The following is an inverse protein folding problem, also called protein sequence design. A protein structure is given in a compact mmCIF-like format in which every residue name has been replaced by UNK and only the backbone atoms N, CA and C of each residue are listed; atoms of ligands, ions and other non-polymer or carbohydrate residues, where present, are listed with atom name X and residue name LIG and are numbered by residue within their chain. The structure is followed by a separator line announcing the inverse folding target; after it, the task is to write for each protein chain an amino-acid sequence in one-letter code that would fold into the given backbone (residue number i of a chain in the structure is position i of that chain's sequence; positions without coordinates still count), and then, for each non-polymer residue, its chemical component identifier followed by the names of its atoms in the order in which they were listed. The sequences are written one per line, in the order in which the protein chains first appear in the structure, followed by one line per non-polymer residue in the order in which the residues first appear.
data_IF_564475667674
#
_entry.id   IF_564475667674
#
_cell.length_a   1.000
_cell.length_b   1.000
_cell.length_c   1.000
_cell.angle_alpha   90.00
_cell.angle_beta   90.00
_cell.angle_gamma   90.00
#
_symmetry.space_group_name_H-M   'P 1'
#
loop_
_entity.id
_entity.type
_entity.pdbx_description
1 polymer ?
#
# COMPACT_ATOMS: atom_id res chain seq x y z
N UNK A 1 -16.49 6.66 1.86
CA UNK A 1 -16.39 7.57 0.94
C UNK A 1 -14.95 7.15 0.70
N UNK A 2 -14.93 7.58 -0.52
CA UNK A 2 -13.66 7.42 -1.46
C UNK A 2 -12.86 8.50 -1.29
N UNK A 3 -11.93 8.62 -0.52
CA UNK A 3 -10.74 9.55 -0.16
C UNK A 3 -9.34 9.52 -0.97
N UNK A 4 -9.13 10.21 -1.66
CA UNK A 4 -7.45 9.96 -2.18
C UNK A 4 -6.53 11.18 -1.44
N UNK A 5 -5.47 10.46 -1.01
CA UNK A 5 -4.28 11.36 -0.08
C UNK A 5 -3.19 11.06 -1.22
N UNK A 6 -1.86 12.17 -0.59
CA UNK A 6 -0.77 11.25 -1.02
C UNK A 6 0.04 11.13 0.18
N UNK A 7 0.72 9.06 0.13
CA UNK A 7 1.23 8.75 1.39
C UNK A 7 2.66 9.16 1.19
N UNK A 8 3.21 9.85 2.35
CA UNK A 8 4.77 10.12 2.26
C UNK A 8 5.53 9.19 2.82
N UNK A 9 6.15 8.45 2.54
CA UNK A 9 7.29 7.16 2.55
C UNK A 9 8.64 6.99 2.75
N UNK A 10 8.96 7.24 3.55
CA UNK A 10 10.63 7.38 4.08
C UNK A 10 11.55 5.94 3.59
N UNK A 11 12.00 5.91 2.42
CA UNK A 11 12.30 4.82 1.48
C UNK A 11 14.20 4.91 1.16
N UNK A 12 15.06 4.88 1.26
CA UNK A 12 16.62 4.83 0.43
C UNK A 12 16.90 6.33 0.87
N UNK A 13 16.68 6.67 2.12
CA UNK A 13 17.51 7.94 2.63
C UNK A 13 16.60 9.12 2.15
N UNK A 14 15.34 8.60 1.77
CA UNK A 14 14.68 9.77 1.00
C UNK A 14 13.09 10.10 1.15
N UNK A 15 11.93 10.94 1.24
CA UNK A 15 10.87 11.00 1.41
C UNK A 15 10.08 10.98 -0.62
N UNK A 16 9.66 10.12 -0.25
CA UNK A 16 8.55 9.52 -1.79
C UNK A 16 6.91 10.27 -1.45
N UNK A 17 6.65 10.58 -2.26
CA UNK A 17 4.82 10.56 -1.68
C UNK A 17 4.26 9.98 -3.15
N UNK A 18 3.75 8.91 -2.63
CA UNK A 18 2.61 8.48 -3.15
C UNK A 18 1.06 8.37 -3.46
N UNK A 19 0.52 8.76 -4.97
CA UNK A 19 -0.86 8.66 -4.71
C UNK A 19 -1.18 7.26 -4.28
N UNK A 20 -2.57 7.60 -2.87
CA UNK A 20 -3.11 6.53 -2.45
C UNK A 20 -4.56 7.19 -2.68
N UNK A 21 -5.96 5.41 -2.46
CA UNK A 21 -7.08 5.80 -2.80
C UNK A 21 -7.69 5.17 -1.36
N UNK A 22 -8.51 5.57 -0.07
CA UNK A 22 -8.88 4.88 0.91
C UNK A 22 -10.20 4.49 0.17
N UNK A 23 -10.60 3.11 0.17
CA UNK A 23 -11.40 2.50 -0.07
C UNK A 23 -12.17 1.54 1.08
N UNK A 24 -13.89 2.08 1.62
CA UNK A 24 -14.40 1.34 2.11
C UNK A 24 -14.28 -0.50 1.58
N UNK A 25 -14.05 -1.36 2.40
CA UNK A 25 -14.37 -2.53 1.90
C UNK A 25 -14.90 -3.83 3.37
N UNK A 26 -15.84 -4.18 3.10
CA UNK A 26 -16.64 -5.03 4.26
C UNK A 26 -16.99 -3.97 5.44
N UNK A 27 -16.08 -5.09 6.15
CA UNK A 27 -16.14 -4.14 7.61
C UNK A 27 -14.76 -3.44 7.96
N UNK A 28 -13.99 -3.51 7.07
CA UNK A 28 -12.51 -3.08 6.98
C UNK A 28 -12.48 -1.90 5.83
N UNK A 29 -11.40 -1.14 5.52
CA UNK A 29 -10.69 -0.81 4.35
C UNK A 29 -9.78 -0.95 3.47
N UNK A 30 -9.50 -0.53 2.02
CA UNK A 30 -8.23 -1.14 1.30
C UNK A 30 -7.47 0.37 1.54
N UNK A 31 -6.22 0.32 1.15
CA UNK A 31 -5.98 1.49 0.68
C UNK A 31 -4.64 1.14 -0.75
N UNK A 32 -5.12 1.53 -2.11
CA UNK A 32 -4.86 1.63 -2.77
C UNK A 32 -3.70 2.37 -2.90
N UNK A 33 -2.54 1.69 -3.39
CA UNK A 33 -1.21 2.75 -3.53
C UNK A 33 -0.87 2.92 -5.00
N UNK A 34 -0.18 3.86 -5.40
CA UNK A 34 0.15 3.65 -7.03
C UNK A 34 1.42 4.25 -7.07
N UNK A 35 2.83 3.00 -6.91
CA UNK A 35 4.09 2.53 -6.88
C UNK A 35 4.01 3.12 -8.58
N UNK A 36 5.27 3.29 -8.84
CA UNK A 36 5.92 3.47 -10.53
C UNK A 36 4.54 3.27 -11.53
N UNK A 37 3.45 3.67 -10.95
CA UNK A 37 2.11 3.35 -11.99
C UNK A 37 2.00 2.41 -11.92
N UNK A 38 2.05 1.19 -11.18
CA UNK A 38 1.28 0.12 -10.60
C UNK A 38 0.30 0.59 -9.43
N UNK A 39 -0.98 -0.06 -9.47
CA UNK A 39 -1.72 0.34 -8.03
C UNK A 39 -1.38 -1.54 -7.60
N UNK A 40 -0.87 -0.82 -6.15
CA UNK A 40 -0.74 -2.46 -5.07
C UNK A 40 -1.85 -1.86 -4.02
N UNK A 41 -2.76 -3.53 -3.68
CA UNK A 41 -3.93 -2.57 -2.81
C UNK A 41 -3.31 -3.41 -1.83
N UNK A 42 -3.33 -2.87 -0.27
CA UNK A 42 -3.10 -2.89 1.07
C UNK A 42 -4.44 -2.82 1.71
N UNK A 43 -4.53 -4.32 2.58
CA UNK A 43 -5.65 -3.88 3.44
C UNK A 43 -5.04 -4.50 5.02
N UNK A 44 -5.95 -5.05 6.42
CA UNK A 44 -5.26 -4.83 7.43
C UNK A 44 -5.54 -6.17 7.40
N UNK A 45 -4.61 -7.11 7.59
CA UNK A 45 -4.19 -8.86 8.11
C UNK A 45 -5.58 -8.93 9.48
N UNK A 46 -5.68 -10.42 9.46
CA UNK A 46 -6.56 -10.97 10.70
C UNK A 46 -5.90 -10.64 12.07
N UNK A 47 -4.39 -9.76 12.75
CA UNK A 47 -3.83 -9.09 12.95
C UNK A 47 -3.67 -7.87 13.21
N UNK A 48 -4.45 -7.30 12.10
CA UNK A 48 -4.84 -5.62 11.57
C UNK A 48 -3.14 -5.54 11.37
N UNK A 49 -2.13 -6.20 10.76
CA UNK A 49 -1.17 -5.83 10.59
C UNK A 49 -1.29 -5.23 9.03
N UNK A 50 -1.17 -4.34 7.87
CA UNK A 50 -1.15 -3.90 6.66
C UNK A 50 -0.21 -4.74 6.17
N UNK A 51 -1.00 -5.64 5.05
CA UNK A 51 -0.42 -6.36 4.13
C UNK A 51 -0.61 -6.02 2.26
N UNK A 52 0.42 -6.44 1.41
CA UNK A 52 -0.29 -5.75 0.03
C UNK A 52 -0.64 -7.48 -0.66
N UNK A 53 -1.98 -6.63 -1.10
CA UNK A 53 -2.71 -8.10 -2.04
C UNK A 53 -2.13 -8.02 -3.60
N UNK A 54 -1.18 -8.77 -3.64
CA UNK A 54 -0.82 -9.37 -5.30
C UNK A 54 -1.50 -10.76 -5.76
N UNK A 55 -2.66 -10.54 -6.57
CA UNK A 55 -2.91 -11.59 -7.85
C UNK A 55 -2.07 -12.02 -8.48
N UNK A 56 -2.19 -13.14 -9.17
CA UNK A 56 -1.41 -13.60 -10.03
C UNK A 56 -1.29 -13.16 -11.44
N UNK A 57 -2.38 -12.25 -11.53
CA UNK A 57 -1.83 -11.46 -12.73
C UNK A 57 -0.72 -10.44 -12.73
N UNK A 58 -0.77 -10.08 -11.29
CA UNK A 58 -0.16 -8.77 -11.36
C UNK A 58 1.60 -9.43 -10.46
N UNK A 59 1.59 -10.77 -10.29
CA UNK A 59 2.62 -11.13 -9.58
C UNK A 59 3.98 -10.48 -10.21
N UNK A 60 3.94 -10.57 -11.93
CA UNK A 60 5.09 -10.22 -12.86
C UNK A 60 5.05 -8.72 -12.83
N UNK A 61 4.43 -8.29 -12.37
CA UNK A 61 4.45 -6.65 -11.68
C UNK A 61 5.37 -6.79 -10.31
N UNK A 62 4.75 -7.24 -9.22
CA UNK A 62 5.52 -7.45 -8.42
C UNK A 62 6.63 -7.91 -8.16
N UNK A 63 7.56 -8.59 -9.06
CA UNK A 63 8.50 -9.08 -8.87
C UNK A 63 9.35 -8.51 -9.72
N UNK A 64 9.49 -7.04 -9.97
CA UNK A 64 9.94 -6.04 -10.61
C UNK A 64 9.97 -4.48 -9.34
N UNK A 65 9.28 -4.54 -8.48
CA UNK A 65 8.98 -4.10 -7.59
C UNK A 65 10.09 -4.31 -6.25
N UNK A 66 10.79 -3.46 -5.77
CA UNK A 66 11.43 -3.69 -4.30
C UNK A 66 10.52 -4.59 -3.34
N UNK A 67 10.74 -5.70 -2.62
CA UNK A 67 9.65 -6.00 -1.62
C UNK A 67 10.17 -4.89 -0.11
N UNK A 68 11.39 -4.80 -0.26
CA UNK A 68 11.58 -3.33 0.90
C UNK A 68 10.43 -2.76 0.87
N UNK A 69 10.28 -1.39 -0.16
CA UNK A 69 10.04 -0.57 -0.62
C UNK A 69 8.03 -0.93 -0.10
N UNK A 70 7.54 -2.04 -0.94
CA UNK A 70 6.27 -2.83 -0.34
C UNK A 70 6.04 -2.60 1.35
N UNK A 71 7.25 -3.65 2.05
CA UNK A 71 7.06 -3.64 3.09
C UNK A 71 6.98 -2.43 3.94
N UNK A 72 7.94 -1.12 3.49
CA UNK A 72 7.93 0.17 4.03
C UNK A 72 6.49 0.87 3.64
N UNK A 73 5.76 0.88 2.94
CA UNK A 73 5.02 1.27 2.94
C UNK A 73 3.54 0.72 3.47
N UNK A 74 3.44 -1.02 3.77
CA UNK A 74 2.84 -1.51 4.85
C UNK A 74 2.77 -0.86 6.09
N UNK A 75 4.44 -0.43 6.43
CA UNK A 75 4.79 0.06 7.62
C UNK A 75 3.91 1.29 7.96
N UNK A 76 4.28 2.01 7.02
CA UNK A 76 3.44 3.52 6.91
C UNK A 76 2.16 3.27 7.32
N UNK A 77 1.56 2.85 6.31
CA UNK A 77 0.27 2.38 6.44
C UNK A 77 -0.16 2.13 8.08
N UNK A 78 0.50 1.29 8.59
CA UNK A 78 0.35 0.94 9.98
C UNK A 78 0.48 1.80 11.15
N UNK A 79 1.31 2.57 10.91
CA UNK A 79 1.55 3.77 11.77
C UNK A 79 0.14 4.79 11.34
N UNK A 80 -0.29 5.22 10.53
CA UNK A 80 -1.18 6.28 9.73
C UNK A 80 -2.95 5.50 10.47
N UNK A 81 -2.84 4.65 10.09
CA UNK A 81 -4.27 3.71 9.78
C UNK A 81 -4.51 2.45 10.78
N UNK A 82 -3.41 1.77 11.17
CA UNK A 82 -3.19 0.82 12.38
C UNK A 82 -4.03 1.27 13.94
#
# INVERSE_FOLDING_TARGET
MHETFDLPVWYNGKEIMFPAELQPYGYTHRITVHIENFPFIFEPDEEKNYRAIISIEDQKKAEKIDKQLLQTVAETLQDLFG
#
